data_IF_101477818716
#
_entry.id   IF_101477818716
#
_cell.length_a   1.000
_cell.length_b   1.000
_cell.length_c   1.000
_cell.angle_alpha   90.00
_cell.angle_beta   90.00
_cell.angle_gamma   90.00
#
_symmetry.space_group_name_H-M   'P 1'
#
loop_
_entity.id
_entity.type
_entity.pdbx_description
1 polymer ?
#
# COMPACT_ATOMS: atom_id res chain seq x y z
N UNK A 1 18.94 -10.08 -7.38
CA UNK A 1 19.27 -8.55 -7.11
C UNK A 1 18.15 -7.72 -7.70
N UNK A 2 18.44 -7.61 -9.13
CA UNK A 2 17.35 -6.82 -9.95
C UNK A 2 16.02 -7.63 -10.25
N UNK A 3 15.63 -8.37 -10.04
CA UNK A 3 14.29 -9.10 -10.46
C UNK A 3 13.85 -8.74 -8.64
N UNK A 4 14.42 -8.89 -7.42
CA UNK A 4 13.95 -8.60 -6.15
C UNK A 4 13.68 -6.89 -6.37
N UNK A 5 13.92 -6.04 -6.94
CA UNK A 5 13.97 -4.93 -6.87
C UNK A 5 12.34 -4.55 -7.50
N UNK A 6 12.29 -5.36 -9.03
CA UNK A 6 11.13 -5.14 -9.59
C UNK A 6 10.22 -6.13 -8.66
N UNK A 7 10.19 -6.94 -8.14
CA UNK A 7 9.28 -7.38 -6.97
C UNK A 7 8.27 -6.40 -6.21
N UNK A 8 9.45 -5.99 -5.36
CA UNK A 8 9.00 -4.95 -4.20
C UNK A 8 8.98 -3.54 -4.88
N UNK A 9 8.93 -3.16 -6.48
CA UNK A 9 8.44 -1.80 -6.58
C UNK A 9 7.00 -2.22 -7.52
N UNK A 10 6.62 -3.98 -8.11
CA UNK A 10 5.53 -3.94 -8.24
C UNK A 10 4.18 -3.84 -6.90
N UNK A 11 5.36 -4.46 -5.57
CA UNK A 11 4.58 -4.86 -4.64
C UNK A 11 3.84 -2.81 -4.02
N UNK A 12 5.12 -2.34 -4.37
CA UNK A 12 4.34 -0.83 -4.01
C UNK A 12 3.98 -0.29 -4.61
N UNK A 13 3.89 -0.14 -5.66
CA UNK A 13 2.45 0.26 -7.03
C UNK A 13 1.37 -0.44 -6.93
N UNK A 14 1.44 -1.47 -6.87
CA UNK A 14 -0.11 -2.32 -6.43
C UNK A 14 -0.77 -1.89 -4.71
N UNK A 15 0.05 -2.03 -4.17
CA UNK A 15 0.01 -1.42 -2.35
C UNK A 15 -0.57 0.12 -2.61
N UNK A 16 -0.03 1.18 -3.55
CA UNK A 16 -0.35 2.68 -3.29
C UNK A 16 -2.01 2.95 -4.20
N UNK A 17 -1.66 1.91 -5.61
CA UNK A 17 -3.01 2.01 -6.25
C UNK A 17 -4.39 1.04 -5.01
N UNK A 18 -4.08 0.29 -4.78
CA UNK A 18 -4.93 -0.51 -3.46
C UNK A 18 -5.18 0.29 -2.86
N UNK A 19 -4.39 0.79 -2.23
CA UNK A 19 -5.33 1.98 -1.01
C UNK A 19 -5.76 2.99 -1.22
N UNK A 20 -5.39 3.70 -2.12
CA UNK A 20 -6.29 4.98 -2.69
C UNK A 20 -7.65 4.10 -3.51
N UNK A 21 -7.86 3.26 -3.94
CA UNK A 21 -9.40 2.68 -4.15
C UNK A 21 -9.69 2.11 -2.77
N UNK A 22 -9.09 1.87 -1.79
CA UNK A 22 -9.72 1.46 -0.65
C UNK A 22 -10.45 2.39 0.22
N UNK A 23 -9.72 3.90 0.43
CA UNK A 23 -10.00 5.30 0.09
C UNK A 23 -11.25 5.42 -0.12
N UNK A 24 -11.73 5.73 -1.23
CA UNK A 24 -12.34 5.95 -2.02
C UNK A 24 -13.99 4.75 -2.28
N UNK A 25 -13.29 3.76 -1.41
CA UNK A 25 -14.78 2.68 -1.16
C UNK A 25 -14.94 2.74 0.08
N UNK A 26 -14.16 3.36 1.10
CA UNK A 26 -14.59 3.57 2.25
C UNK A 26 -15.33 4.90 3.02
N UNK A 27 -15.75 5.89 1.68
CA UNK A 27 -16.40 7.31 1.67
C UNK A 27 -15.29 8.52 1.51
N UNK A 28 -13.37 7.97 1.60
CA UNK A 28 -12.81 9.21 2.28
C UNK A 28 -11.84 9.40 0.64
N UNK A 29 -12.04 10.98 0.69
CA UNK A 29 -11.12 11.43 -0.66
C UNK A 29 -9.65 11.47 0.18
N UNK A 30 -8.70 11.33 -0.84
CA UNK A 30 -7.77 12.10 -0.48
C UNK A 30 -7.50 13.29 -0.43
N UNK A 31 -6.85 13.77 0.37
CA UNK A 31 -6.93 15.11 0.56
C UNK A 31 -5.75 16.11 -0.29
N UNK A 32 -6.21 17.37 -0.79
CA UNK A 32 -5.35 18.09 -2.13
C UNK A 32 -4.13 18.57 -1.57
N UNK A 33 -4.59 19.08 0.27
CA UNK A 33 -3.52 19.70 0.93
C UNK A 33 -3.18 19.54 2.30
N UNK A 34 -2.13 19.85 2.98
CA UNK A 34 -2.13 19.44 4.44
C UNK A 34 -2.39 20.47 4.96
N UNK A 35 -3.62 20.95 4.94
CA UNK A 35 -4.16 22.69 5.76
C UNK A 35 -4.71 22.15 7.01
N UNK A 36 -5.71 21.35 6.54
CA UNK A 36 -6.40 20.77 7.91
C UNK A 36 -5.78 19.47 8.65
N UNK A 37 -6.10 19.64 9.80
CA UNK A 37 -6.14 18.56 10.53
C UNK A 37 -6.56 17.15 10.18
N UNK A 38 -7.70 17.24 9.37
CA UNK A 38 -8.26 16.19 8.81
C UNK A 38 -7.44 15.58 7.76
N UNK A 39 -7.05 16.43 7.21
CA UNK A 39 -5.83 16.03 5.99
C UNK A 39 -4.75 15.36 6.59
N UNK A 40 -4.31 15.39 7.84
CA UNK A 40 -3.32 14.60 8.53
C UNK A 40 -3.92 13.05 8.75
N UNK A 41 -5.02 13.30 9.53
CA UNK A 41 -5.41 12.18 9.90
C UNK A 41 -6.59 10.80 8.36
N UNK A 42 -6.62 11.84 7.67
CA UNK A 42 -6.61 10.96 6.18
C UNK A 42 -5.29 10.55 5.03
N UNK A 43 -4.46 11.13 5.47
CA UNK A 43 -2.61 10.37 5.49
C UNK A 43 -2.59 9.43 5.99
N UNK A 44 -2.73 9.93 7.07
CA UNK A 44 -1.98 8.80 8.39
C UNK A 44 -3.02 7.36 7.62
N UNK A 45 -4.22 7.55 7.89
CA UNK A 45 -5.11 6.40 7.42
C UNK A 45 -4.67 6.07 5.67
N UNK A 46 -4.24 6.31 4.94
CA UNK A 46 -3.56 6.40 3.89
C UNK A 46 -2.45 5.66 3.73
N UNK A 47 -1.71 5.53 4.45
CA UNK A 47 -0.53 5.27 4.89
C UNK A 47 -0.58 3.52 5.08
N UNK A 48 -1.36 3.93 6.60
CA UNK A 48 -2.13 2.45 7.20
C UNK A 48 -2.61 1.15 6.38
N UNK A 49 -3.33 2.26 5.13
CA UNK A 49 -4.53 0.91 4.62
C UNK A 49 -2.72 0.73 2.96
N UNK A 50 -2.33 1.40 2.79
CA UNK A 50 -0.95 0.79 1.61
C UNK A 50 0.05 -0.10 2.75
N UNK A 51 0.59 0.29 3.90
CA UNK A 51 1.05 -1.17 4.51
C UNK A 51 0.13 -2.00 4.90
N UNK A 52 -1.24 -2.19 5.05
CA UNK A 52 -2.44 -3.60 4.88
C UNK A 52 -2.18 -4.17 4.06
N UNK A 53 -2.38 -3.52 2.54
CA UNK A 53 -2.16 -3.78 1.65
C UNK A 53 -0.80 -4.78 1.17
N UNK A 54 0.46 -3.93 1.29
CA UNK A 54 1.68 -4.35 1.16
C UNK A 54 2.04 -6.14 1.78
N UNK A 55 1.32 -6.68 3.27
CA UNK A 55 1.34 -7.29 4.27
C UNK A 55 0.43 -8.31 3.10
N UNK A 56 -0.59 -7.72 2.77
CA UNK A 56 -1.55 -8.89 1.90
C UNK A 56 -0.82 -9.40 0.64
N UNK A 57 0.01 -8.22 0.15
CA UNK A 57 0.50 -8.96 -1.06
C UNK A 57 1.94 -10.14 -0.72
N UNK A 58 2.26 -9.23 0.09
CA UNK A 58 3.91 -10.15 0.85
C UNK A 58 3.08 -11.58 1.10
N UNK A 59 2.12 -11.61 1.85
CA UNK A 59 1.43 -13.01 2.32
C UNK A 59 1.24 -14.09 0.69
N UNK A 60 0.43 -13.26 0.19
CA UNK A 60 -0.13 -14.18 -1.15
C UNK A 60 1.34 -13.99 -2.05
N UNK A 61 2.27 -13.41 -1.97
CA UNK A 61 3.53 -14.18 -2.38
C UNK A 61 4.31 -15.57 -1.80
N UNK A 62 3.75 -15.03 -0.73
CA UNK A 62 4.64 -16.63 0.33
C UNK A 62 3.51 -17.55 0.33
N UNK A 63 2.50 -17.48 0.01
CA UNK A 63 0.95 -18.72 0.17
C UNK A 63 1.50 -19.47 -1.94
N UNK A 64 2.42 -18.67 -2.80
CA UNK A 64 2.58 -18.47 -4.37
C UNK A 64 3.90 -19.49 -3.92
N UNK A 65 4.77 -19.75 -3.22
CA UNK A 65 6.03 -20.12 -2.78
C UNK A 65 7.29 -19.20 -3.06
N UNK A 66 6.58 -18.44 -2.96
CA UNK A 66 7.94 -16.82 -3.25
C UNK A 66 7.96 -16.49 -1.82
N UNK A 67 9.35 -17.27 -1.23
CA UNK A 67 9.87 -16.47 0.21
C UNK A 67 10.09 -14.75 0.35
N UNK A 68 9.11 -14.46 1.07
CA UNK A 68 9.47 -12.67 0.92
C UNK A 68 10.58 -12.16 1.38
N UNK A 69 11.07 -13.05 2.21
CA UNK A 69 12.16 -12.54 3.26
C UNK A 69 13.68 -12.99 2.68
N UNK A 70 13.42 -13.45 1.73
CA UNK A 70 14.72 -13.67 0.89
C UNK A 70 15.03 -13.09 -0.33
N UNK A 71 13.64 -12.13 -0.69
CA UNK A 71 13.77 -11.07 -1.70
C UNK A 71 14.93 -9.84 -1.58
#
# INVERSE_FOLDING_TARGET
MLTDLIVLLLIFLTASVGSRWMMYRLGYGIPATMKSREAIILITMKILLMSIWALVLLVILWLIGINPLHL
#
